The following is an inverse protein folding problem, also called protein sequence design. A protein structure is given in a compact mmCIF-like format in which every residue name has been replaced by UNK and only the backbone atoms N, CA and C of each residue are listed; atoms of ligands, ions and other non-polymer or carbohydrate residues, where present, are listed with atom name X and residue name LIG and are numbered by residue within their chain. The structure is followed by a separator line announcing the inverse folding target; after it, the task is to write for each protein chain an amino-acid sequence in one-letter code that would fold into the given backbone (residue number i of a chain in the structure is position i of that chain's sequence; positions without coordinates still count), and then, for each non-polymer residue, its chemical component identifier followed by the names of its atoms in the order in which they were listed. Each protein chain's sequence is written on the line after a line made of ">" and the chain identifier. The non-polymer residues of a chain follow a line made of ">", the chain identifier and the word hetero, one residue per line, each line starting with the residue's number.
data_IF_871768320362
#
_entry.id   IF_871768320362
#
_cell.length_a   1.000
_cell.length_b   1.000
_cell.length_c   1.000
_cell.angle_alpha   90.00
_cell.angle_beta   90.00
_cell.angle_gamma   90.00
#
_symmetry.space_group_name_H-M   'P 1'
#
loop_
_entity.id
_entity.type
_entity.pdbx_description
1 polymer ?
#
# COMPACT_ATOMS: atom_id res chain seq x y z
N UNK A 1 2.75 -41.53 143.47
CA UNK A 1 2.37 -41.29 142.43
C UNK A 1 1.94 -40.34 141.98
N UNK A 2 2.68 -38.73 141.44
CA UNK A 2 2.43 -37.61 141.12
C UNK A 2 2.87 -36.89 139.92
N UNK A 3 3.56 -37.60 139.39
CA UNK A 3 4.63 -36.79 138.27
C UNK A 3 4.21 -37.25 136.78
N UNK A 4 3.07 -38.26 136.72
CA UNK A 4 2.80 -38.46 135.11
C UNK A 4 1.76 -37.29 134.62
N UNK A 5 1.03 -36.99 135.40
CA UNK A 5 -0.37 -36.27 135.06
C UNK A 5 0.17 -34.74 134.82
N UNK A 6 0.66 -34.23 135.41
CA UNK A 6 1.37 -32.80 135.28
C UNK A 6 2.39 -33.29 133.73
N UNK A 7 3.06 -33.89 133.28
CA UNK A 7 3.36 -33.96 132.30
C UNK A 7 3.08 -34.55 130.98
N UNK A 8 1.82 -34.94 130.93
CA UNK A 8 0.55 -35.24 130.06
C UNK A 8 -0.43 -34.29 129.65
N UNK A 9 -0.16 -33.19 130.60
CA UNK A 9 -0.67 -31.84 130.81
C UNK A 9 -0.10 -31.17 129.67
N UNK A 10 1.00 -30.84 130.27
CA UNK A 10 2.42 -30.29 129.87
C UNK A 10 2.49 -30.20 128.33
N UNK A 11 2.45 -32.08 127.91
CA UNK A 11 2.40 -32.34 126.65
C UNK A 11 1.28 -31.87 125.69
N UNK A 12 -0.02 -32.24 126.01
CA UNK A 12 -1.10 -31.77 125.18
C UNK A 12 -1.32 -29.96 125.18
N UNK A 13 -0.71 -29.64 126.25
CA UNK A 13 -0.77 -27.64 125.75
C UNK A 13 0.54 -27.37 124.73
N UNK A 14 1.96 -28.53 124.74
CA UNK A 14 2.83 -27.78 123.76
C UNK A 14 2.19 -28.73 122.66
N UNK A 15 1.12 -29.70 122.35
CA UNK A 15 0.73 -29.99 121.08
C UNK A 15 -0.70 -29.38 120.51
N UNK A 16 -1.26 -28.57 121.66
CA UNK A 16 -2.03 -27.91 121.19
C UNK A 16 -1.51 -26.23 120.92
N UNK A 17 -0.43 -25.95 121.25
CA UNK A 17 0.36 -24.70 120.90
C UNK A 17 0.85 -24.97 119.64
N UNK A 18 1.58 -26.22 119.45
CA UNK A 18 2.07 -26.36 118.34
C UNK A 18 1.28 -26.29 116.79
N UNK A 19 -0.26 -27.38 117.43
CA UNK A 19 -1.14 -27.20 116.53
C UNK A 19 -1.98 -25.92 116.26
N UNK A 20 -1.95 -25.19 117.03
CA UNK A 20 -2.37 -23.62 116.90
C UNK A 20 -1.10 -23.09 116.07
N UNK A 21 -0.24 -23.01 116.33
CA UNK A 21 1.32 -22.28 115.50
C UNK A 21 0.69 -22.92 114.06
N UNK A 22 0.64 -23.92 113.98
CA UNK A 22 0.69 -24.57 112.56
C UNK A 22 -0.90 -24.03 111.71
N UNK A 23 -1.83 -24.12 112.33
CA UNK A 23 -2.92 -23.82 112.05
C UNK A 23 -2.48 -21.97 111.41
N UNK A 24 -2.03 -21.39 112.03
CA UNK A 24 -1.97 -19.58 112.04
C UNK A 24 -1.10 -19.94 111.04
N UNK A 25 0.70 -20.72 110.89
CA UNK A 25 1.02 -20.45 109.41
C UNK A 25 0.69 -20.94 108.30
N UNK A 26 -0.61 -21.96 107.98
CA UNK A 26 -1.36 -22.32 106.85
C UNK A 26 -2.35 -21.14 106.74
N UNK A 27 -2.76 -20.22 107.51
CA UNK A 27 -3.72 -19.28 107.41
C UNK A 27 -3.30 -18.00 106.88
N UNK A 28 -1.70 -18.17 107.63
CA UNK A 28 -0.96 -17.18 106.38
C UNK A 28 -1.17 -17.13 104.96
N UNK A 29 -0.41 -18.27 105.06
CA UNK A 29 0.14 -19.04 103.49
C UNK A 29 -1.19 -18.83 102.33
N UNK A 30 -2.67 -19.10 102.97
CA UNK A 30 -4.16 -19.04 102.10
C UNK A 30 -4.14 -17.35 101.62
N UNK A 31 -3.58 -16.58 103.10
CA UNK A 31 -3.94 -15.22 102.76
C UNK A 31 -2.86 -14.44 102.32
N UNK A 32 -1.90 -14.88 101.93
CA UNK A 32 -0.66 -14.75 100.96
C UNK A 32 -0.61 -14.95 99.54
N UNK A 33 -1.31 -16.29 99.30
CA UNK A 33 -2.05 -17.04 97.92
C UNK A 33 -3.37 -15.92 97.28
N UNK A 34 -3.97 -15.65 97.99
CA UNK A 34 -5.44 -14.72 97.98
C UNK A 34 -4.50 -12.95 97.63
N UNK A 35 -3.66 -12.94 98.66
CA UNK A 35 -3.42 -11.90 98.02
C UNK A 35 -2.85 -11.53 96.73
N UNK A 36 -1.84 -12.21 96.03
CA UNK A 36 -1.07 -12.81 95.07
C UNK A 36 -1.78 -12.72 93.95
N UNK A 37 -3.11 -13.60 93.80
CA UNK A 37 -3.95 -13.87 92.94
C UNK A 37 -5.35 -12.66 93.19
N UNK A 38 -5.44 -11.69 93.88
CA UNK A 38 -5.72 -10.27 93.68
C UNK A 38 -4.50 -9.26 93.24
N UNK A 39 -3.61 -9.26 93.47
CA UNK A 39 -2.70 -8.35 92.77
C UNK A 39 -2.18 -9.14 91.14
N UNK A 40 -2.36 -10.13 90.65
CA UNK A 40 -2.07 -10.63 89.52
C UNK A 40 -3.52 -10.48 89.05
N UNK A 41 -4.86 -10.85 89.04
CA UNK A 41 -5.98 -10.07 88.86
C UNK A 41 -6.04 -8.66 88.38
N UNK A 42 -5.92 -7.66 89.55
CA UNK A 42 -5.20 -5.95 89.32
C UNK A 42 -4.06 -6.28 87.90
N UNK A 43 -3.11 -6.78 87.79
CA UNK A 43 -2.18 -6.22 86.74
C UNK A 43 -2.62 -6.57 85.52
N UNK A 44 -3.54 -7.96 85.76
CA UNK A 44 -4.16 -7.78 84.30
C UNK A 44 -4.94 -6.99 83.52
N UNK A 45 -5.55 -6.57 84.62
CA UNK A 45 -6.58 -4.87 84.43
C UNK A 45 -6.17 -3.70 83.72
N UNK A 46 -4.18 -3.79 83.99
CA UNK A 46 -3.49 -2.48 83.54
C UNK A 46 -3.07 -2.73 82.44
N UNK A 47 -3.25 -3.62 81.65
CA UNK A 47 -2.79 -4.07 80.26
C UNK A 47 -3.40 -3.19 79.07
N UNK A 48 -4.16 -2.95 79.70
CA UNK A 48 -5.10 -1.59 78.32
C UNK A 48 -5.18 -0.44 78.74
N UNK A 49 -4.62 0.44 79.30
CA UNK A 49 -4.68 1.68 80.15
C UNK A 49 -3.04 2.28 79.88
N UNK A 50 -2.67 2.47 78.45
CA UNK A 50 -1.13 2.99 78.48
C UNK A 50 -1.50 4.91 78.55
N UNK A 51 -2.10 5.50 79.77
CA UNK A 51 -1.69 6.70 80.19
C UNK A 51 -0.86 6.90 81.72
N UNK A 52 0.00 7.20 81.62
CA UNK A 52 0.94 7.66 82.60
C UNK A 52 0.09 8.34 84.02
N UNK A 53 0.68 8.08 85.42
CA UNK A 53 0.87 9.50 86.08
C UNK A 53 -0.48 10.08 86.66
N UNK A 54 -0.41 9.04 87.99
CA UNK A 54 -0.27 10.09 89.62
C UNK A 54 -0.20 8.64 90.36
N UNK A 55 0.91 8.62 91.26
CA UNK A 55 0.91 7.73 92.52
C UNK A 55 0.81 8.12 93.32
N UNK A 56 -0.50 8.52 94.52
CA UNK A 56 -0.21 8.77 96.09
C UNK A 56 -1.31 7.59 96.68
N UNK A 57 -1.31 6.52 97.12
CA UNK A 57 -1.50 6.38 98.66
C UNK A 57 -0.42 4.92 98.63
N UNK A 58 0.64 5.07 99.17
CA UNK A 58 1.29 4.22 100.15
C UNK A 58 -0.30 3.52 101.04
N UNK A 59 -0.18 1.84 100.99
CA UNK A 59 -0.47 2.12 101.91
C UNK A 59 0.20 -0.08 101.81
N UNK A 60 1.49 -0.15 101.68
CA UNK A 60 1.80 -1.36 102.09
C UNK A 60 2.88 -1.16 103.41
N UNK A 61 2.49 -1.64 104.10
CA UNK A 61 2.46 -2.30 105.90
C UNK A 61 2.45 -3.36 105.91
N UNK A 62 2.65 -4.64 105.40
CA UNK A 62 3.92 -5.40 105.38
C UNK A 62 3.14 -5.99 106.93
N UNK A 63 2.11 -7.10 106.82
CA UNK A 63 2.46 -8.04 107.88
C UNK A 63 3.13 -9.40 107.46
N UNK A 64 4.35 -9.53 107.68
CA UNK A 64 5.74 -10.06 107.19
C UNK A 64 5.49 -11.57 108.20
N UNK A 65 4.60 -11.73 109.39
CA UNK A 65 4.37 -12.47 110.35
C UNK A 65 3.24 -12.76 110.79
N UNK A 66 3.01 -14.09 110.95
CA UNK A 66 1.65 -14.92 111.21
C UNK A 66 1.31 -14.46 112.90
N UNK A 67 1.98 -13.54 113.19
CA UNK A 67 1.93 -12.57 114.42
C UNK A 67 0.54 -11.64 114.40
N UNK A 68 0.54 -10.78 113.19
CA UNK A 68 0.50 -9.48 113.19
C UNK A 68 -1.18 -9.45 112.31
N UNK A 69 -1.77 -10.77 111.98
CA UNK A 69 -2.74 -10.20 111.58
C UNK A 69 -3.90 -9.66 111.76
N UNK A 70 -4.73 -9.03 111.08
CA UNK A 70 -6.05 -8.29 112.18
C UNK A 70 -7.44 -9.06 111.64
N UNK A 71 -8.12 -9.62 112.85
CA UNK A 71 -9.25 -10.14 112.80
C UNK A 71 -9.99 -9.51 111.27
N UNK A 72 -10.03 -10.63 110.44
CA UNK A 72 -10.87 -9.85 109.34
C UNK A 72 -9.75 -9.78 107.83
N UNK A 73 -8.87 -9.47 108.18
CA UNK A 73 -8.23 -9.19 106.53
C UNK A 73 -8.16 -10.18 105.59
N UNK A 74 -8.23 -11.27 106.18
CA UNK A 74 -8.88 -13.07 104.63
C UNK A 74 -10.03 -12.14 104.47
N UNK A 75 -11.17 -12.11 105.19
CA UNK A 75 -12.12 -12.13 104.78
C UNK A 75 -12.50 -11.02 103.94
N UNK A 76 -11.55 -9.51 104.11
CA UNK A 76 -11.37 -8.24 103.02
C UNK A 76 -10.79 -8.88 101.77
N UNK A 77 -9.91 -9.58 101.52
CA UNK A 77 -9.35 -10.00 100.28
C UNK A 77 -9.76 -11.06 99.84
N UNK A 78 -10.57 -11.89 100.47
CA UNK A 78 -11.59 -12.78 99.79
C UNK A 78 -12.58 -11.92 99.03
N UNK A 79 -13.52 -11.09 99.78
CA UNK A 79 -14.63 -9.57 99.37
C UNK A 79 -13.84 -9.28 98.35
N UNK A 80 -12.36 -8.69 98.13
CA UNK A 80 -11.50 -7.95 96.93
C UNK A 80 -11.29 -8.88 95.93
N UNK A 81 -11.09 -10.46 95.79
CA UNK A 81 -10.93 -11.49 95.10
C UNK A 81 -12.41 -11.71 94.28
N UNK A 82 -13.50 -11.96 95.24
CA UNK A 82 -14.81 -11.82 94.64
C UNK A 82 -15.18 -10.71 93.89
N UNK A 83 -15.08 -9.30 94.04
CA UNK A 83 -15.56 -8.28 93.49
C UNK A 83 -14.33 -8.28 92.14
N UNK A 84 -13.19 -8.51 92.06
CA UNK A 84 -12.23 -8.39 90.99
C UNK A 84 -12.73 -9.69 90.03
N UNK A 85 -12.88 -11.24 90.18
CA UNK A 85 -12.96 -12.28 89.55
C UNK A 85 -14.92 -11.27 88.96
N UNK A 86 -15.55 -10.84 89.98
CA UNK A 86 -16.81 -10.55 89.15
C UNK A 86 -16.40 -9.29 88.22
N UNK A 87 -16.03 -8.47 88.30
CA UNK A 87 -15.19 -7.21 87.58
C UNK A 87 -15.19 -7.88 86.21
N UNK A 88 -14.30 -9.20 85.93
CA UNK A 88 -13.65 -9.70 85.02
C UNK A 88 -14.64 -10.38 84.02
N UNK A 89 -15.97 -11.07 84.73
CA UNK A 89 -17.09 -11.36 84.01
C UNK A 89 -17.67 -10.55 83.52
N UNK A 90 -18.29 -9.64 84.36
CA UNK A 90 -19.05 -8.62 83.77
C UNK A 90 -18.14 -7.74 82.75
N UNK A 91 -16.82 -7.43 82.75
CA UNK A 91 -16.45 -6.65 81.51
C UNK A 91 -16.16 -7.49 80.33
N UNK A 92 -16.27 -8.45 80.40
CA UNK A 92 -17.00 -9.52 79.20
C UNK A 92 -18.05 -8.79 78.57
N UNK A 93 -19.27 -8.42 79.75
CA UNK A 93 -20.47 -7.94 78.25
C UNK A 93 -20.19 -6.24 78.45
N UNK A 94 -19.10 -6.14 78.76
CA UNK A 94 -18.43 -4.48 77.78
C UNK A 94 -18.03 -4.43 76.86
N UNK A 95 -17.62 -5.93 76.37
CA UNK A 95 -16.90 -5.92 74.98
C UNK A 95 -17.92 -5.79 73.54
N UNK A 96 -19.44 -5.23 73.88
CA UNK A 96 -20.01 -5.30 73.36
C UNK A 96 -19.86 -3.89 72.54
N UNK A 97 -19.01 -2.82 72.60
CA UNK A 97 -18.59 -2.12 71.95
C UNK A 97 -17.42 -2.33 71.66
N UNK A 98 -16.81 -2.81 72.10
CA UNK A 98 -15.33 -3.35 71.07
C UNK A 98 -15.75 -4.35 69.74
N UNK A 99 -17.17 -5.19 69.94
CA UNK A 99 -17.70 -6.08 68.59
C UNK A 99 -18.37 -5.05 68.16
N UNK A 100 -19.19 -4.19 68.49
CA UNK A 100 -19.70 -3.24 67.45
C UNK A 100 -18.70 -2.45 66.40
N UNK A 101 -17.51 -1.56 67.15
CA UNK A 101 -16.41 -0.97 66.06
C UNK A 101 -15.11 -2.08 65.46
N UNK A 102 -15.57 -3.37 65.78
CA UNK A 102 -14.90 -4.58 65.23
C UNK A 102 -15.60 -4.89 63.99
N UNK A 103 -16.70 -5.21 63.96
CA UNK A 103 -18.10 -5.11 62.90
C UNK A 103 -18.27 -4.45 62.39
N UNK A 104 -17.88 -3.14 62.51
CA UNK A 104 -17.67 -1.91 62.02
C UNK A 104 -16.72 -1.66 60.86
N UNK A 105 -15.55 -1.90 61.44
CA UNK A 105 -14.18 -2.02 60.95
C UNK A 105 -14.00 -3.65 60.05
N UNK A 106 -14.71 -4.41 60.32
CA UNK A 106 -14.69 -6.04 58.87
C UNK A 106 -16.17 -5.48 57.88
N UNK A 107 -17.12 -4.75 58.29
CA UNK A 107 -17.56 -4.12 56.92
C UNK A 107 -17.03 -3.67 56.46
N UNK A 108 -16.15 -2.13 56.92
CA UNK A 108 -15.34 -1.35 55.69
C UNK A 108 -14.22 -2.39 55.52
N UNK A 109 -13.43 -3.20 55.76
CA UNK A 109 -12.33 -3.90 55.00
C UNK A 109 -13.28 -4.66 54.08
N UNK A 110 -14.44 -5.18 54.22
CA UNK A 110 -15.47 -5.94 53.31
C UNK A 110 -15.82 -5.30 51.93
N UNK A 111 -15.85 -3.33 52.46
CA UNK A 111 -16.23 -3.12 51.30
C UNK A 111 -14.82 -2.28 50.55
N UNK A 112 -14.09 -2.55 50.99
CA UNK A 112 -12.85 -2.14 50.71
C UNK A 112 -12.54 -3.06 49.53
N UNK A 113 -13.01 -4.50 50.19
CA UNK A 113 -12.08 -5.46 49.29
C UNK A 113 -13.26 -5.60 48.21
N UNK A 114 -14.49 -5.30 48.06
CA UNK A 114 -15.75 -5.20 47.12
C UNK A 114 -14.83 -3.95 46.07
N UNK A 115 -14.46 -2.98 46.41
CA UNK A 115 -14.30 -1.56 45.83
C UNK A 115 -12.65 -2.15 44.77
N UNK A 116 -12.15 -2.66 45.71
CA UNK A 116 -10.86 -3.38 45.14
C UNK A 116 -10.96 -4.29 43.82
N UNK A 117 -12.52 -5.08 44.03
CA UNK A 117 -12.42 -6.01 43.13
C UNK A 117 -13.44 -5.27 41.73
N UNK A 118 -14.02 -4.36 42.69
CA UNK A 118 -14.56 -3.63 41.18
C UNK A 118 -13.86 -2.49 40.55
N UNK A 119 -12.59 -2.26 40.72
CA UNK A 119 -11.77 -1.18 40.25
C UNK A 119 -10.45 -2.67 38.99
N UNK A 120 -10.73 -3.81 39.83
CA UNK A 120 -10.02 -4.74 38.98
C UNK A 120 -10.63 -5.40 37.97
N UNK A 121 -12.15 -5.27 38.26
CA UNK A 121 -12.67 -5.49 37.23
C UNK A 121 -12.73 -4.76 35.27
N UNK A 122 -12.86 -4.00 36.28
CA UNK A 122 -12.68 -2.38 35.72
C UNK A 122 -11.49 -2.49 34.77
N UNK A 123 -10.36 -2.40 35.58
CA UNK A 123 -9.14 -2.15 34.59
C UNK A 123 -8.83 -3.36 33.72
N UNK A 124 -9.53 -4.80 34.41
CA UNK A 124 -9.43 -5.74 33.24
C UNK A 124 -10.08 -5.75 31.76
N UNK A 125 -11.19 -5.25 32.21
CA UNK A 125 -12.21 -4.56 30.87
C UNK A 125 -11.74 -3.70 29.99
N UNK A 126 -11.11 -2.70 31.04
CA UNK A 126 -10.13 -1.61 30.14
C UNK A 126 -8.88 -2.05 29.31
N UNK A 127 -8.17 -3.38 29.81
CA UNK A 127 -7.01 -3.74 29.44
C UNK A 127 -7.70 -4.79 28.17
N UNK A 128 -8.70 -5.40 28.31
CA UNK A 128 -9.52 -6.49 27.10
C UNK A 128 -9.88 -5.23 25.74
N UNK A 129 -10.69 -4.17 26.17
CA UNK A 129 -11.16 -3.15 24.86
C UNK A 129 -9.58 -2.72 24.35
N UNK A 130 -9.03 -2.53 25.42
CA UNK A 130 -7.21 -1.71 24.50
C UNK A 130 -6.70 -2.85 23.36
N UNK A 131 -6.45 -4.28 23.90
CA UNK A 131 -6.09 -5.45 23.60
C UNK A 131 -6.85 -5.58 22.18
N UNK A 132 -8.57 -5.76 22.34
CA UNK A 132 -9.19 -5.64 20.66
C UNK A 132 -8.97 -4.88 19.87
N UNK A 133 -9.09 -3.43 20.63
CA UNK A 133 -8.77 -2.29 19.66
C UNK A 133 -7.08 -2.34 19.21
N UNK A 134 -6.18 -2.49 19.24
CA UNK A 134 -4.78 -2.89 19.16
C UNK A 134 -4.89 -4.03 17.80
N UNK A 135 -5.91 -5.57 18.29
CA UNK A 135 -5.66 -6.44 16.81
C UNK A 135 -7.23 -5.43 16.22
N UNK A 136 -8.06 -4.87 16.20
CA UNK A 136 -8.75 -4.49 14.76
C UNK A 136 -7.65 -3.24 14.28
N UNK A 137 -6.76 -2.33 14.99
CA UNK A 137 -5.69 -1.56 14.27
C UNK A 137 -4.36 -2.33 13.37
N UNK A 138 -4.39 -3.51 14.06
CA UNK A 138 -3.49 -4.57 13.09
C UNK A 138 -3.93 -4.93 11.82
N UNK A 139 -5.16 -5.19 11.79
CA UNK A 139 -6.46 -5.85 11.29
C UNK A 139 -6.35 -4.53 9.68
N UNK A 140 -7.02 -3.56 10.41
CA UNK A 140 -6.89 -2.99 9.39
C UNK A 140 -5.46 -1.95 8.49
N UNK A 141 -4.76 -2.36 9.20
CA UNK A 141 -3.15 -1.72 8.80
C UNK A 141 -3.04 -3.19 7.65
N UNK A 142 -3.07 -4.22 8.26
CA UNK A 142 -3.09 -5.57 7.02
C UNK A 142 -3.88 -5.07 5.77
N UNK A 143 -5.16 -4.52 5.93
CA UNK A 143 -6.17 -4.88 4.74
C UNK A 143 -5.58 -3.35 3.99
N UNK A 144 -5.31 -2.42 4.64
CA UNK A 144 -4.64 -0.89 4.03
C UNK A 144 -3.34 -1.51 3.30
N UNK A 145 -2.18 -2.36 4.04
CA UNK A 145 -1.07 -2.77 2.98
C UNK A 145 -1.48 -3.55 1.78
N UNK A 146 -2.77 -4.55 1.74
CA UNK A 146 -2.54 -5.36 0.74
C UNK A 146 -3.65 -4.59 -0.37
N UNK A 147 -4.65 -3.92 -0.03
CA UNK A 147 -5.07 -2.64 -1.20
C UNK A 147 -4.00 -1.58 -1.67
N UNK A 148 -3.06 -1.04 -0.82
CA UNK A 148 -1.62 -0.61 -1.33
C UNK A 148 -1.15 -1.12 -2.17
N UNK A 149 -0.67 -2.45 -2.24
CA UNK A 149 -0.48 -3.13 -3.40
C UNK A 149 -1.59 -3.73 -4.64
N UNK A 150 -2.27 -3.81 -4.33
CA UNK A 150 -3.32 -3.70 -5.46
C UNK A 150 -3.51 -2.23 -6.32
N UNK A 151 -3.28 -1.25 -5.06
CA UNK A 151 -3.58 -0.36 -6.19
C UNK A 151 -2.31 -0.04 -6.69
N UNK A 152 -0.98 -0.23 -6.62
CA UNK A 152 0.17 -0.19 -6.93
C UNK A 152 0.42 -0.99 -8.61
N UNK A 153 0.01 -2.49 -7.97
CA UNK A 153 -0.26 -3.11 -9.31
C UNK A 153 -0.95 -3.00 -10.19
N UNK A 154 -2.41 -2.25 -10.33
CA UNK A 154 -3.04 -1.76 -11.18
C UNK A 154 -2.66 -0.35 -11.80
N UNK A 155 -1.84 0.39 -11.04
CA UNK A 155 -1.22 1.44 -11.62
C UNK A 155 -0.10 1.32 -12.32
N UNK A 156 0.69 0.13 -12.56
CA UNK A 156 1.79 0.02 -13.04
C UNK A 156 0.74 -0.87 -14.35
N UNK A 157 0.38 -1.76 -14.00
CA UNK A 157 -0.66 -2.09 -15.47
C UNK A 157 -1.25 -1.03 -16.25
N UNK A 158 -2.00 0.19 -15.44
CA UNK A 158 -2.20 0.78 -16.41
C UNK A 158 -1.26 1.91 -17.09
N UNK A 159 -0.32 1.95 -16.75
CA UNK A 159 0.84 2.67 -17.23
C UNK A 159 1.85 1.97 -18.04
N UNK A 160 1.46 0.67 -18.14
CA UNK A 160 2.11 -0.17 -18.88
C UNK A 160 0.95 -0.07 -20.22
N UNK A 161 0.02 -0.36 -20.35
CA UNK A 161 -1.31 -0.56 -21.23
C UNK A 161 -1.26 1.14 -21.70
N UNK A 162 -0.91 2.70 -21.33
CA UNK A 162 -0.79 3.75 -21.36
C UNK A 162 0.71 3.62 -22.39
N UNK A 163 1.36 3.33 -22.00
CA UNK A 163 2.71 3.30 -22.63
C UNK A 163 2.64 2.51 -24.00
N UNK A 164 1.92 1.46 -23.87
CA UNK A 164 1.49 0.51 -25.13
C UNK A 164 0.61 1.19 -26.44
N UNK A 165 -0.01 2.31 -25.71
CA UNK A 165 -1.06 2.98 -26.47
C UNK A 165 0.18 4.75 -26.93
N UNK A 166 0.84 5.10 -26.23
CA UNK A 166 1.10 6.09 -26.51
C UNK A 166 2.50 5.69 -27.77
N UNK A 167 3.11 4.21 -26.99
CA UNK A 167 3.73 3.75 -28.34
C UNK A 167 3.15 2.97 -29.48
N UNK A 168 2.14 3.46 -29.19
CA UNK A 168 0.96 3.73 -30.69
C UNK A 168 1.35 4.37 -31.90
N UNK A 169 2.88 3.66 -32.53
CA UNK A 169 3.70 3.52 -33.34
C UNK A 169 2.44 3.09 -34.74
N UNK A 170 1.79 1.91 -34.12
CA UNK A 170 0.66 1.67 -35.28
C UNK A 170 -0.45 2.71 -36.14
N UNK A 171 -0.49 3.73 -35.64
CA UNK A 171 -1.10 4.72 -36.19
C UNK A 171 -0.43 5.59 -36.92
N UNK A 172 0.90 5.70 -36.28
CA UNK A 172 1.81 6.97 -37.05
C UNK A 172 2.16 6.00 -38.22
N UNK A 173 2.53 4.83 -38.36
CA UNK A 173 2.72 3.98 -39.37
C UNK A 173 1.62 3.71 -40.54
N UNK A 174 0.41 3.38 -39.82
CA UNK A 174 -1.02 3.52 -40.46
C UNK A 174 -0.87 4.73 -41.40
N UNK A 175 -0.65 6.18 -40.83
CA UNK A 175 -0.80 7.24 -41.28
C UNK A 175 0.57 7.22 -42.46
N UNK A 176 2.01 6.65 -42.15
CA UNK A 176 2.97 7.17 -43.10
C UNK A 176 2.59 5.78 -44.58
N UNK A 177 2.34 4.58 -44.09
CA UNK A 177 1.67 3.95 -45.39
C UNK A 177 0.26 4.78 -45.84
N UNK A 178 -1.06 5.25 -45.84
CA UNK A 178 -1.62 5.83 -45.77
C UNK A 178 -1.06 6.81 -47.11
N UNK A 179 -0.17 7.83 -46.67
CA UNK A 179 0.84 8.77 -47.17
C UNK A 179 1.54 8.41 -48.10
N UNK A 180 2.36 7.16 -48.32
CA UNK A 180 2.76 6.69 -49.07
C UNK A 180 2.21 5.60 -50.55
N UNK A 181 0.91 5.44 -50.26
CA UNK A 181 -0.27 5.06 -51.01
C UNK A 181 -0.51 6.18 -51.74
N UNK A 182 -0.78 7.32 -50.84
CA UNK A 182 -1.69 8.60 -51.85
C UNK A 182 -0.66 8.97 -52.90
N UNK A 183 1.10 8.73 -52.20
CA UNK A 183 1.91 9.36 -53.37
C UNK A 183 1.83 8.27 -54.52
N UNK A 184 1.83 7.31 -54.14
CA UNK A 184 2.02 6.47 -55.09
C UNK A 184 0.64 6.87 -56.35
N UNK A 185 -0.86 6.79 -55.71
CA UNK A 185 -1.79 7.11 -56.54
C UNK A 185 -1.35 8.61 -57.51
N UNK A 186 -0.62 9.61 -56.25
CA UNK A 186 -0.60 10.67 -57.30
C UNK A 186 0.30 10.62 -58.58
N UNK A 187 1.73 9.94 -58.41
CA UNK A 187 2.34 9.43 -59.56
C UNK A 187 1.98 8.84 -60.56
N UNK A 188 1.09 7.59 -60.40
CA UNK A 188 0.04 7.01 -60.99
C UNK A 188 -0.54 7.66 -61.71
N UNK A 189 -1.49 8.67 -61.42
CA UNK A 189 -2.31 9.34 -62.35
C UNK A 189 -1.59 10.53 -62.90
N UNK A 190 -0.56 10.93 -62.59
CA UNK A 190 0.65 11.46 -63.18
C UNK A 190 1.30 10.99 -64.52
N UNK A 191 1.43 9.82 -64.37
CA UNK A 191 1.55 8.99 -65.61
C UNK A 191 0.98 8.91 -66.66
N UNK A 192 -0.42 8.53 -65.86
CA UNK A 192 -1.73 7.91 -66.83
C UNK A 192 -2.23 9.82 -67.59
N UNK A 193 -2.37 10.53 -67.24
CA UNK A 193 -2.43 11.69 -67.61
C UNK A 193 -0.98 12.24 -68.76
N UNK A 194 -0.11 11.84 -68.73
CA UNK A 194 1.26 11.70 -69.58
C UNK A 194 1.16 10.86 -70.68
N UNK A 195 0.50 9.57 -70.16
CA UNK A 195 0.34 8.34 -71.55
C UNK A 195 -0.93 8.77 -72.46
N UNK A 196 -2.13 9.40 -71.89
CA UNK A 196 -3.48 9.73 -72.89
C UNK A 196 -2.91 11.51 -73.57
N UNK A 197 -1.66 12.05 -73.55
CA UNK A 197 -1.17 13.19 -73.69
C UNK A 197 -0.35 12.52 -75.24
N UNK A 198 0.30 11.40 -75.14
CA UNK A 198 1.03 10.78 -75.79
C UNK A 198 0.13 10.16 -76.89
N UNK A 199 -1.11 9.31 -76.61
CA UNK A 199 -2.01 8.99 -77.41
C UNK A 199 -2.13 9.79 -78.61
N UNK A 200 -2.88 10.96 -77.82
CA UNK A 200 -3.12 11.85 -78.74
C UNK A 200 -2.55 12.75 -79.27
N UNK A 201 -1.02 12.65 -78.83
CA UNK A 201 0.26 13.06 -79.92
C UNK A 201 -0.07 12.22 -81.49
N UNK A 202 0.05 10.43 -80.72
CA UNK A 202 0.19 9.83 -81.94
C UNK A 202 -0.70 9.66 -83.09
N UNK A 203 -2.20 9.98 -82.25
CA UNK A 203 -3.30 10.11 -83.23
C UNK A 203 -3.51 11.34 -83.69
N UNK A 204 -2.83 12.49 -83.70
CA UNK A 204 -2.83 13.91 -83.99
C UNK A 204 -1.16 13.80 -85.34
N UNK A 205 -0.74 13.33 -85.21
CA UNK A 205 0.38 12.65 -86.33
C UNK A 205 0.11 11.40 -87.31
N UNK A 206 -0.84 10.89 -86.75
CA UNK A 206 -0.97 9.77 -87.82
C UNK A 206 -1.67 10.78 -88.81
N UNK A 207 -3.03 11.51 -88.29
CA UNK A 207 -3.55 12.18 -88.80
C UNK A 207 -3.05 13.13 -89.92
N UNK A 208 -1.90 13.94 -89.51
CA UNK A 208 -1.00 14.50 -90.39
C UNK A 208 -0.36 13.75 -91.94
N UNK A 209 0.00 12.06 -90.90
CA UNK A 209 0.75 11.67 -91.97
C UNK A 209 -0.52 11.17 -92.81
N UNK A 210 -1.26 10.82 -93.05
CA UNK A 210 -2.61 10.52 -94.11
C UNK A 210 -2.95 11.37 -94.98
N UNK A 211 -2.84 13.03 -94.33
CA UNK A 211 -2.95 13.99 -94.95
C UNK A 211 -2.03 14.07 -96.27
N UNK A 212 -1.00 14.39 -95.86
CA UNK A 212 0.22 14.12 -96.31
C UNK A 212 0.54 13.38 -97.38
N UNK A 213 0.12 11.99 -97.45
CA UNK A 213 0.41 10.77 -98.77
C UNK A 213 -0.94 10.76 -99.09
N UNK A 214 -2.03 11.49 -98.71
CA UNK A 214 -3.31 11.65 -99.78
C UNK A 214 -2.65 12.94 -101.12
N UNK A 215 -2.13 14.28 -100.39
CA UNK A 215 -1.05 15.27 -101.16
C UNK A 215 -0.45 14.63 -101.68
N UNK A 216 0.53 14.18 -101.43
CA UNK A 216 1.50 13.00 -102.15
C UNK A 216 0.51 12.20 -103.60
N UNK A 217 -0.09 11.67 -103.11
CA UNK A 217 -0.75 10.63 -104.04
C UNK A 217 -1.61 11.26 -105.16
N UNK A 218 -1.99 12.99 -104.82
CA UNK A 218 -3.08 13.72 -105.75
C UNK A 218 -1.56 14.33 -106.83
N UNK A 219 -0.52 14.63 -105.85
CA UNK A 219 0.61 15.02 -106.93
C UNK A 219 0.73 14.22 -108.17
N UNK A 220 1.32 13.03 -107.36
CA UNK A 220 1.54 12.66 -108.50
C UNK A 220 0.75 11.88 -109.80
N UNK A 221 -0.70 11.92 -109.14
CA UNK A 221 -1.80 11.63 -110.43
C UNK A 221 -1.54 12.89 -111.38
N UNK A 222 -1.68 13.87 -110.57
CA UNK A 222 -1.63 14.93 -111.85
C UNK A 222 -0.16 15.08 -112.71
N UNK A 223 0.88 14.48 -112.07
CA UNK A 223 2.49 14.39 -112.56
C UNK A 223 2.16 13.19 -113.41
N UNK A 224 1.31 12.46 -113.40
CA UNK A 224 0.98 11.24 -114.36
C UNK A 224 -0.37 11.97 -115.93
N UNK A 225 -0.86 12.63 -115.22
CA UNK A 225 -1.91 13.48 -116.18
C UNK A 225 -0.98 13.68 -117.12
N UNK A 226 -0.17 14.64 -116.57
CA UNK A 226 0.56 15.89 -117.18
C UNK A 226 1.65 14.89 -118.45
N UNK A 227 2.01 14.14 -117.99
CA UNK A 227 3.15 13.39 -118.75
C UNK A 227 2.55 12.28 -119.69
N UNK A 228 1.39 11.93 -119.57
CA UNK A 228 0.18 11.39 -120.66
C UNK A 228 -0.32 12.41 -121.77
N UNK A 229 -0.28 13.98 -121.25
CA UNK A 229 -0.90 15.18 -122.05
C UNK A 229 0.45 15.33 -122.95
N UNK A 230 1.59 15.18 -122.44
CA UNK A 230 2.55 15.58 -123.13
C UNK A 230 3.38 14.42 -124.21
N UNK A 231 3.05 13.20 -123.75
CA UNK A 231 3.38 12.37 -124.66
C UNK A 231 2.22 12.19 -125.61
N UNK A 232 0.89 13.12 -125.45
CA UNK A 232 0.43 12.63 -126.43
C UNK A 232 0.56 14.18 -127.43
N UNK A 233 0.92 15.15 -127.19
CA UNK A 233 1.79 16.34 -127.97
C UNK A 233 3.13 15.99 -128.90
N UNK A 234 3.73 15.15 -127.91
CA UNK A 234 5.06 14.48 -128.84
C UNK A 234 4.75 13.52 -130.25
N UNK A 235 3.68 12.70 -129.72
CA UNK A 235 3.14 11.83 -130.70
C UNK A 235 2.49 12.20 -131.87
N UNK A 236 1.53 13.55 -131.62
CA UNK A 236 0.93 14.17 -132.83
C UNK A 236 2.00 15.42 -133.00
N UNK A 237 2.81 16.00 -132.66
CA UNK A 237 4.15 16.42 -133.42
C UNK A 237 5.07 15.68 -134.50
N UNK A 238 5.19 14.24 -133.75
CA UNK A 238 5.70 12.99 -134.96
C UNK A 238 4.85 12.61 -136.08
N UNK A 239 3.64 12.84 -136.18
CA UNK A 239 2.81 12.54 -136.84
C UNK A 239 2.89 13.80 -137.77
N UNK A 240 2.23 14.78 -137.24
CA UNK A 240 2.37 16.21 -138.09
C UNK A 240 3.73 16.30 -138.71
N UNK A 241 4.94 15.87 -139.01
CA UNK A 241 5.88 16.52 -139.33
C UNK A 241 6.01 15.07 -140.29
N UNK A 242 6.07 13.83 -139.92
CA UNK A 242 5.73 13.16 -141.39
C UNK A 242 4.85 13.12 -142.27
N UNK A 243 3.63 13.75 -141.65
CA UNK A 243 2.83 14.06 -143.44
C UNK A 243 2.94 15.14 -144.31
N UNK A 244 3.88 16.37 -143.32
CA UNK A 244 4.27 17.47 -143.70
C UNK A 244 5.86 16.61 -145.25
N UNK A 245 6.49 16.24 -144.44
CA UNK A 245 7.68 14.97 -145.08
C UNK A 245 7.00 14.50 -146.50
N UNK A 246 5.76 13.93 -146.03
CA UNK A 246 5.39 13.06 -147.41
C UNK A 246 4.59 14.00 -148.34
N UNK A 247 4.44 15.36 -148.01
CA UNK A 247 3.69 15.92 -148.96
C UNK A 247 4.60 16.76 -149.83
N UNK A 248 5.80 16.53 -149.65
CA UNK A 248 7.08 17.26 -150.64
C UNK A 248 7.94 16.24 -151.59
N UNK A 249 7.92 16.44 -152.38
CA UNK A 249 8.74 15.27 -153.65
C UNK A 249 9.56 15.61 -153.94
N UNK A 250 10.70 14.83 -154.28
CA UNK A 250 12.16 14.66 -154.23
C UNK A 250 12.60 15.17 -155.07
N UNK A 251 13.30 16.29 -155.20
CA UNK A 251 13.95 16.79 -156.41
C UNK A 251 14.99 18.07 -155.81
N UNK A 252 16.28 17.20 -155.69
CA UNK A 252 18.09 17.84 -156.04
C UNK A 252 17.88 19.44 -155.27
N UNK A 253 19.04 19.69 -154.32
CA UNK A 253 19.55 20.29 -154.03
C UNK A 253 21.28 20.61 -153.39
N UNK A 254 22.13 20.23 -154.40
CA UNK A 254 23.83 20.35 -153.79
C UNK A 254 24.67 21.14 -153.29
N UNK A 255 25.36 21.07 -152.39
CA UNK A 255 26.55 21.55 -151.78
C UNK A 255 26.78 22.78 -151.81
N UNK A 256 26.90 23.26 -150.19
CA UNK A 256 28.14 24.59 -150.25
C UNK A 256 28.09 24.77 -148.83
N UNK A 257 28.57 24.80 -147.31
CA UNK A 257 30.21 24.55 -147.55
C UNK A 257 30.79 25.41 -146.10
N UNK A 258 32.03 24.81 -145.56
CA UNK A 258 32.52 25.61 -144.57
C UNK A 258 32.28 25.41 -143.50
N UNK A 259 32.96 24.83 -142.48
CA UNK A 259 34.06 25.43 -141.35
C UNK A 259 33.54 25.28 -139.71
N UNK A 260 34.84 24.65 -139.38
CA UNK A 260 35.16 25.48 -137.89
C UNK A 260 35.15 24.37 -136.27
N UNK A 261 36.00 23.20 -136.14
CA UNK A 261 36.32 23.57 -134.58
C UNK A 261 35.44 22.57 -134.19
N UNK A 262 36.83 20.82 -133.67
CA UNK A 262 36.86 20.09 -132.61
C UNK A 262 36.96 21.36 -131.51
N UNK A 263 36.66 20.46 -130.53
CA UNK A 263 37.00 19.48 -129.42
C UNK A 263 36.16 18.55 -128.58
N UNK A 264 36.95 17.60 -128.48
CA UNK A 264 36.76 16.61 -127.87
C UNK A 264 36.87 17.09 -125.94
N UNK A 265 35.57 16.76 -125.56
CA UNK A 265 36.51 16.90 -123.50
C UNK A 265 35.17 15.53 -123.06
N UNK A 266 35.49 14.47 -122.67
CA UNK A 266 35.27 13.50 -122.08
C UNK A 266 35.27 14.24 -120.69
N UNK A 267 34.29 14.38 -119.68
CA UNK A 267 35.00 14.37 -117.89
C UNK A 267 34.15 13.17 -117.26
N UNK A 268 35.01 12.00 -116.81
CA UNK A 268 34.87 11.58 -115.64
C UNK A 268 34.26 12.59 -114.49
N UNK A 269 33.82 11.90 -113.37
CA UNK A 269 34.25 11.78 -111.51
C UNK A 269 33.44 13.43 -111.50
N UNK A 270 32.54 13.14 -110.76
CA UNK A 270 32.18 13.51 -109.30
C UNK A 270 31.01 12.71 -108.47
N UNK A 271 32.06 11.59 -107.94
CA UNK A 271 31.41 11.19 -106.23
C UNK A 271 31.50 12.93 -105.31
N UNK A 272 30.28 12.49 -105.03
CA UNK A 272 30.42 13.36 -103.55
C UNK A 272 28.96 13.39 -103.39
N UNK A 273 28.32 12.95 -102.15
CA UNK A 273 27.30 12.55 -101.38
C UNK A 273 27.28 14.42 -100.71
N UNK A 274 25.89 15.28 -100.42
CA UNK A 274 26.22 16.18 -99.94
C UNK A 274 24.81 15.34 -99.36
N UNK A 275 25.03 16.35 -97.55
CA UNK A 275 24.24 15.64 -96.60
C UNK A 275 24.26 14.95 -95.65
N UNK A 276 25.40 14.62 -94.66
CA UNK A 276 25.63 13.80 -93.56
C UNK A 276 24.75 14.62 -92.07
N UNK A 277 23.85 14.99 -92.12
CA UNK A 277 23.33 15.70 -90.53
C UNK A 277 22.26 14.98 -90.02
N UNK A 278 21.79 14.13 -89.31
CA UNK A 278 21.65 14.15 -87.97
C UNK A 278 22.01 12.88 -86.97
N UNK A 279 22.62 13.23 -85.94
CA UNK A 279 22.95 11.80 -85.20
C UNK A 279 22.56 12.58 -83.58
N UNK A 280 21.36 12.02 -83.00
CA UNK A 280 20.82 13.00 -82.27
C UNK A 280 21.13 11.66 -80.85
N UNK A 281 22.13 12.67 -79.63
CA UNK A 281 21.65 11.90 -78.31
C UNK A 281 20.54 12.55 -77.75
#
# INVERSE_FOLDING_TARGET
>A
MGSLSGVWSIQRRKDCDLFLLQLRLQLWEAYCQVRSICSQLRGNDITDSALSTDSSMDESSETLSAKDVPTGSLHSSLLELRRLTQNLLDGNESTGSRRSDEEVLEEQVRKLGEELRDLRELYEQEQEKTHSSQEEALQLHNQVALLSVEVSSSREENERLRAMTEVHEPNEQLQSAIRDRDEAIAKKKAVEMELAKCKIDIMSLNSQLLDAIQQKLNLSQQLEAWQDDMHRVIDQQLMDKHQEEWKDPPFSFSRRGAAASRPTQRLADRDKPLFSFFKKN
#
